data_IF_506854340468
#
_entry.id   IF_506854340468
#
_cell.length_a   1.000
_cell.length_b   1.000
_cell.length_c   1.000
_cell.angle_alpha   90.00
_cell.angle_beta   90.00
_cell.angle_gamma   90.00
#
_symmetry.space_group_name_H-M   'P 1'
#
loop_
_entity.id
_entity.type
_entity.pdbx_description
1 polymer ?
#
# COMPACT_ATOMS: atom_id res chain seq x y z
N UNK A 1 -6.01 -7.54 -30.32
CA UNK A 1 -6.28 -7.57 -30.14
C UNK A 1 -6.14 -6.98 -28.96
N UNK A 2 -5.74 -6.67 -28.81
CA UNK A 2 -6.15 -5.93 -27.64
C UNK A 2 -6.46 -6.16 -26.58
N UNK A 3 -6.19 -5.22 -25.69
CA UNK A 3 -6.84 -5.90 -24.51
C UNK A 3 -7.58 -4.40 -24.12
N UNK A 4 -8.96 -4.47 -24.30
CA UNK A 4 -9.24 -3.22 -23.93
C UNK A 4 -9.32 -3.13 -22.85
N UNK A 5 -9.98 -4.22 -22.19
CA UNK A 5 -9.92 -4.19 -20.58
C UNK A 5 -8.92 -3.98 -19.69
N UNK A 6 -8.10 -3.75 -20.43
CA UNK A 6 -7.01 -3.34 -19.30
C UNK A 6 -6.83 -2.22 -19.66
N UNK A 7 -7.06 -1.10 -20.43
CA UNK A 7 -6.50 0.12 -20.90
C UNK A 7 -7.66 0.75 -19.28
N UNK A 8 -8.18 0.70 -18.58
CA UNK A 8 -8.32 0.71 -16.89
C UNK A 8 -8.15 -0.03 -16.02
N UNK A 9 -7.66 0.16 -15.18
CA UNK A 9 -6.75 -0.23 -14.11
C UNK A 9 -7.43 0.63 -12.90
N UNK A 10 -7.68 0.38 -11.81
CA UNK A 10 -7.81 0.47 -10.28
C UNK A 10 -6.74 0.83 -9.77
N UNK A 11 -5.86 1.54 -8.90
CA UNK A 11 -5.16 1.89 -8.70
C UNK A 11 -5.19 2.82 -7.28
N UNK A 12 -4.86 1.61 -6.13
CA UNK A 12 -4.36 2.25 -4.61
C UNK A 12 -3.40 2.47 -3.99
N UNK A 13 -3.16 3.74 -3.51
CA UNK A 13 -1.97 3.86 -3.29
C UNK A 13 -2.35 3.77 -1.25
N UNK A 14 -1.38 3.53 -0.47
CA UNK A 14 -1.65 3.60 0.44
C UNK A 14 -0.73 4.28 1.46
N UNK A 15 -0.57 4.94 1.91
CA UNK A 15 0.16 6.25 2.76
C UNK A 15 0.03 6.10 4.30
N UNK A 16 1.22 4.98 4.90
CA UNK A 16 1.09 4.60 6.03
C UNK A 16 2.32 5.23 6.73
N UNK A 17 2.17 5.62 7.66
CA UNK A 17 2.97 6.69 8.43
C UNK A 17 3.64 5.47 9.72
N UNK A 18 4.65 5.35 10.13
CA UNK A 18 5.37 4.35 11.18
C UNK A 18 6.48 4.92 12.09
N UNK A 19 6.64 4.50 12.85
CA UNK A 19 7.75 4.55 13.77
C UNK A 19 8.52 3.91 13.11
N UNK A 20 10.33 5.03 13.24
CA UNK A 20 10.89 4.28 11.98
C UNK A 20 12.11 3.18 12.98
N UNK A 21 12.34 2.11 12.28
CA UNK A 21 12.69 1.24 13.34
C UNK A 21 13.50 0.11 11.63
N UNK A 22 14.77 -0.44 12.42
CA UNK A 22 15.52 -1.39 11.22
C UNK A 22 14.59 -1.80 10.34
N UNK A 23 13.43 -2.44 10.73
CA UNK A 23 12.63 -3.44 9.69
C UNK A 23 11.22 -3.24 9.47
N UNK A 24 10.97 -1.68 10.08
CA UNK A 24 9.91 -1.20 9.89
C UNK A 24 8.61 -1.48 8.43
N UNK A 25 9.58 -1.16 7.25
CA UNK A 25 9.61 -0.99 6.11
C UNK A 25 9.51 -2.61 5.45
N UNK A 26 9.54 -3.57 6.11
CA UNK A 26 9.41 -5.06 5.60
C UNK A 26 8.22 -5.26 6.65
N UNK A 27 8.24 -5.17 8.48
CA UNK A 27 6.89 -5.58 8.83
C UNK A 27 5.62 -4.23 7.70
N UNK A 28 5.19 -3.52 7.44
CA UNK A 28 4.76 -2.82 6.51
C UNK A 28 4.19 -3.58 5.32
N UNK A 29 5.16 -4.41 4.53
CA UNK A 29 5.21 -4.90 3.18
C UNK A 29 4.56 -6.40 3.73
N UNK A 30 4.41 -6.87 4.71
CA UNK A 30 4.04 -8.38 5.22
C UNK A 30 2.72 -8.10 4.76
N UNK A 31 1.76 -7.39 4.99
CA UNK A 31 0.56 -7.47 4.84
C UNK A 31 -0.05 -7.52 2.96
N UNK A 32 1.30 -7.04 2.70
CA UNK A 32 0.96 -6.87 0.96
C UNK A 32 1.34 -8.34 0.50
N UNK A 33 2.37 -8.99 1.08
CA UNK A 33 2.76 -10.00 0.55
C UNK A 33 1.87 -11.28 0.88
N UNK A 34 1.84 -11.41 2.03
CA UNK A 34 0.60 -12.22 2.64
C UNK A 34 -0.51 -11.98 2.03
N UNK A 35 -1.27 -11.43 1.31
CA UNK A 35 -2.26 -11.50 0.61
C UNK A 35 -1.76 -11.36 -0.94
N UNK A 36 -0.77 -11.12 -1.71
CA UNK A 36 -0.58 -11.57 -2.60
C UNK A 36 -0.77 -9.87 -3.57
N UNK A 37 -1.03 -9.22 -2.59
CA UNK A 37 -1.12 -7.51 -3.64
C UNK A 37 0.00 -7.04 -4.15
N UNK A 38 -0.79 -6.75 -5.65
CA UNK A 38 0.38 -6.50 -6.64
C UNK A 38 1.04 -4.93 -6.45
N UNK A 39 2.26 -4.85 -6.08
CA UNK A 39 2.79 -3.12 -5.75
C UNK A 39 3.44 -3.03 -7.18
N UNK A 40 3.24 -1.71 -7.71
CA UNK A 40 3.75 -1.32 -8.47
C UNK A 40 4.76 0.24 -8.39
N UNK A 41 4.33 0.59 -7.10
CA UNK A 41 5.33 1.12 -6.78
C UNK A 41 5.43 1.57 -5.47
N UNK A 42 6.77 1.61 -4.75
CA UNK A 42 7.16 1.65 -3.26
C UNK A 42 8.16 2.85 -2.83
N UNK A 43 7.28 3.97 -2.46
CA UNK A 43 8.54 4.83 -1.58
C UNK A 43 8.67 4.86 0.06
N UNK A 44 9.88 5.05 0.29
CA UNK A 44 9.82 5.16 1.77
C UNK A 44 10.53 6.26 1.96
N UNK A 45 10.55 7.33 3.34
CA UNK A 45 11.59 8.32 3.48
C UNK A 45 11.07 8.29 4.97
N UNK A 46 12.82 8.44 5.76
CA UNK A 46 12.58 8.35 7.09
C UNK A 46 13.14 10.06 7.08
N UNK A 47 12.33 10.24 8.17
CA UNK A 47 12.58 12.03 8.83
C UNK A 47 12.37 12.24 10.27
N UNK A 48 13.25 12.55 10.54
CA UNK A 48 13.47 12.03 12.62
C UNK A 48 13.21 10.53 12.99
N UNK A 49 12.04 10.41 13.74
CA UNK A 49 11.72 9.22 14.59
C UNK A 49 10.26 8.49 13.71
N UNK A 50 9.95 9.21 12.36
CA UNK A 50 8.89 8.53 11.74
C UNK A 50 9.54 8.08 10.36
N UNK A 51 8.56 7.23 9.69
CA UNK A 51 8.92 6.97 8.42
C UNK A 51 7.26 6.79 7.70
N UNK A 52 7.65 7.57 6.19
CA UNK A 52 6.20 7.56 5.46
C UNK A 52 6.68 6.81 4.19
N UNK A 53 5.52 5.70 4.25
CA UNK A 53 5.76 4.46 3.10
C UNK A 53 4.56 5.09 2.02
N UNK A 54 5.23 5.50 1.07
CA UNK A 54 3.55 5.33 -0.20
C UNK A 54 3.35 4.14 -0.75
N UNK A 55 2.83 3.38 -0.86
CA UNK A 55 2.85 2.09 -1.73
C UNK A 55 1.48 1.91 -3.14
N UNK A 56 1.55 2.14 -3.71
CA UNK A 56 0.92 2.12 -5.26
C UNK A 56 0.63 0.40 -5.43
N UNK A 57 -0.64 0.29 -5.33
CA UNK A 57 -1.05 -1.14 -5.45
C UNK A 57 -1.94 -1.25 -6.61
N UNK A 58 -2.22 -1.91 -7.94
CA UNK A 58 -2.53 -2.51 -8.87
C UNK A 58 -3.89 -3.69 -8.86
N UNK A 59 -4.68 -3.58 -9.18
CA UNK A 59 -5.99 -4.96 -9.05
C UNK A 59 -6.51 -5.05 -7.87
N UNK A 60 -6.40 -4.42 -6.58
CA UNK A 60 -6.64 -4.46 -5.26
C UNK A 60 -8.05 -3.97 -5.14
N UNK A 61 -8.73 -5.22 -4.52
CA UNK A 61 -10.49 -4.91 -4.66
C UNK A 61 -10.83 -3.98 -3.50
N UNK A 62 -11.73 -3.64 -3.52
CA UNK A 62 -12.05 -2.57 -2.33
C UNK A 62 -12.22 -3.36 -0.97
N UNK A 63 -12.37 -5.11 -1.30
CA UNK A 63 -12.65 -5.56 0.06
C UNK A 63 -11.38 -5.90 0.67
N UNK A 64 -10.43 -6.41 -0.04
CA UNK A 64 -8.86 -6.40 -0.35
C UNK A 64 -8.18 -5.31 0.73
N UNK A 65 -8.65 -4.10 -0.15
CA UNK A 65 -8.13 -2.56 0.39
C UNK A 65 -8.14 -2.41 1.77
N UNK A 66 -9.14 -3.06 2.35
CA UNK A 66 -10.05 -2.69 3.93
C UNK A 66 -9.53 -3.91 5.14
N UNK A 67 -8.98 -5.19 4.02
CA UNK A 67 -8.40 -6.08 4.69
C UNK A 67 -6.86 -5.53 5.12
N UNK A 68 -6.14 -4.46 3.75
CA UNK A 68 -4.98 -4.77 4.12
C UNK A 68 -4.79 -3.18 5.21
N UNK A 69 -5.91 -2.05 4.99
CA UNK A 69 -6.04 -1.36 6.04
C UNK A 69 -5.84 -1.39 7.46
N UNK A 70 -6.69 -2.55 7.70
CA UNK A 70 -6.95 -2.79 9.21
C UNK A 70 -5.77 -3.76 9.44
N UNK A 71 -4.98 -4.68 9.06
CA UNK A 71 -3.80 -5.67 9.33
C UNK A 71 -2.82 -4.33 9.47
N UNK A 72 -2.90 -3.28 8.82
CA UNK A 72 -1.84 -2.07 8.64
C UNK A 72 -1.95 -1.48 10.25
N UNK A 73 -2.85 -1.25 10.28
CA UNK A 73 -3.36 -0.25 11.79
C UNK A 73 -3.16 -1.36 12.93
N UNK A 74 -3.09 -2.86 12.57
CA UNK A 74 -2.89 -3.13 14.38
C UNK A 74 -1.40 -3.89 13.91
N UNK A 75 -0.20 -3.15 13.16
CA UNK A 75 0.87 -3.28 13.53
C UNK A 75 0.97 -1.80 14.74
N UNK A 76 2.07 -2.31 15.68
CA UNK A 76 2.07 -1.24 16.20
C UNK A 76 2.69 -0.32 16.36
N UNK A 77 3.96 -0.34 15.59
CA UNK A 77 4.40 0.87 14.61
C UNK A 77 4.21 1.52 13.67
N UNK A 78 2.75 1.16 13.32
CA UNK A 78 2.28 1.89 12.50
C UNK A 78 1.14 3.08 13.15
N UNK A 79 1.48 4.48 12.85
CA UNK A 79 1.00 5.52 14.03
C UNK A 79 -0.42 5.81 12.55
N UNK A 80 -0.35 5.73 11.22
CA UNK A 80 -0.88 6.13 10.51
C UNK A 80 -1.67 5.66 9.28
N UNK A 81 -2.64 5.35 8.91
CA UNK A 81 -2.69 4.89 7.39
C UNK A 81 -3.93 5.91 6.63
N UNK A 82 -3.85 6.02 5.38
CA UNK A 82 -4.69 6.40 4.34
C UNK A 82 -4.84 5.75 3.29
N UNK A 83 -6.06 5.89 2.27
CA UNK A 83 -6.03 5.32 1.23
C UNK A 83 -6.44 6.03 0.38
N UNK A 84 -5.93 6.15 -1.29
CA UNK A 84 -6.65 6.83 -2.30
C UNK A 84 -6.55 6.07 -3.10
N UNK A 85 -7.61 6.20 -3.81
CA UNK A 85 -7.34 5.41 -5.13
C UNK A 85 -8.15 5.79 -6.32
N UNK A 86 -7.39 5.50 -8.07
CA UNK A 86 -8.15 6.27 -9.05
C UNK A 86 -8.32 5.16 -9.90
N UNK A 87 -9.15 5.21 -11.06
CA UNK A 87 -9.17 4.42 -11.87
C UNK A 87 -8.04 5.34 -12.74
N UNK A 88 -7.21 4.61 -13.55
CA UNK A 88 -5.95 5.42 -14.75
C UNK A 88 -6.31 4.45 -16.01
N UNK A 89 -6.24 4.93 -17.09
CA UNK A 89 -5.91 4.39 -18.78
C UNK A 89 -4.70 3.34 -18.56
N UNK A 90 -4.69 2.81 -19.03
CA UNK A 90 -3.43 1.70 -18.70
C UNK A 90 -2.03 2.31 -20.10
#
# INVERSE_FOLDING_TARGET
MGEPVAALETRRTFLVRAQAAEDALLRVLGPFALQGARILSLQAEQAGDAMSIRIETGGVSPDLANQLVERLRGLPLVTQVGVVWRVSPA
#
